data_IF_409052987301
#
_entry.id   IF_409052987301
#
_cell.length_a   1.000
_cell.length_b   1.000
_cell.length_c   1.000
_cell.angle_alpha   90.00
_cell.angle_beta   90.00
_cell.angle_gamma   90.00
#
_symmetry.space_group_name_H-M   'P 1'
#
loop_
_entity.id
_entity.type
_entity.pdbx_description
1 polymer ?
#
# COMPACT_ATOMS: atom_id res chain seq x y z
N UNK A 1 -7.36 -2.02 15.28
CA UNK A 1 -8.51 -1.86 14.51
C UNK A 1 -9.32 -2.05 13.56
N UNK A 2 -8.63 -1.21 12.31
CA UNK A 2 -9.37 -1.05 11.39
C UNK A 2 -9.43 -2.55 10.35
N UNK A 3 -8.37 -3.50 10.40
CA UNK A 3 -8.53 -4.71 9.94
C UNK A 3 -9.40 -5.55 10.68
N UNK A 4 -9.37 -5.33 12.19
CA UNK A 4 -10.28 -6.05 13.21
C UNK A 4 -11.87 -5.76 12.95
N UNK A 5 -11.75 -4.70 12.93
CA UNK A 5 -13.33 -4.19 12.45
C UNK A 5 -14.00 -4.76 11.37
N UNK A 6 -13.11 -4.50 10.07
CA UNK A 6 -13.71 -5.21 9.05
C UNK A 6 -13.40 -6.73 8.90
N UNK A 7 -12.92 -7.48 10.18
CA UNK A 7 -13.08 -8.92 10.49
C UNK A 7 -14.18 -9.55 10.69
N UNK A 8 -14.76 -8.54 11.51
CA UNK A 8 -15.93 -8.34 12.60
C UNK A 8 -17.16 -8.37 11.79
N UNK A 9 -16.77 -7.37 10.36
CA UNK A 9 -17.88 -7.30 9.38
C UNK A 9 -18.27 -8.66 8.37
N UNK A 10 -16.87 -9.28 7.91
CA UNK A 10 -16.69 -10.50 6.82
C UNK A 10 -17.15 -11.24 8.15
N UNK A 11 -16.83 -12.05 8.96
CA UNK A 11 -17.39 -12.86 9.87
C UNK A 11 -18.99 -12.78 10.18
N UNK A 12 -19.78 -11.74 9.76
CA UNK A 12 -21.24 -11.68 9.68
C UNK A 12 -21.95 -12.09 8.65
N UNK A 13 -21.03 -12.23 7.24
CA UNK A 13 -21.65 -12.20 6.01
C UNK A 13 -21.87 -13.87 5.90
N UNK A 14 -23.23 -13.88 4.56
CA UNK A 14 -23.62 -15.09 4.20
C UNK A 14 -22.58 -15.82 3.26
N UNK A 15 -21.89 -14.74 2.67
CA UNK A 15 -20.67 -15.35 1.63
C UNK A 15 -19.34 -15.24 1.87
N UNK A 16 -18.75 -15.75 1.96
CA UNK A 16 -17.21 -15.61 1.12
C UNK A 16 -16.53 -14.44 1.40
N UNK A 17 -16.02 -12.79 2.11
CA UNK A 17 -15.72 -12.26 2.13
C UNK A 17 -14.35 -12.31 2.43
N UNK A 18 -13.35 -11.04 1.39
CA UNK A 18 -12.12 -10.87 1.61
C UNK A 18 -11.31 -9.70 2.39
N UNK A 19 -10.90 -9.70 3.41
CA UNK A 19 -10.74 -8.22 3.99
C UNK A 19 -8.93 -7.64 3.60
N UNK A 20 -9.18 -7.08 2.60
CA UNK A 20 -7.87 -5.77 1.77
C UNK A 20 -7.30 -4.69 3.15
N UNK A 21 -6.48 -5.23 3.85
CA UNK A 21 -5.52 -3.82 4.41
C UNK A 21 -4.95 -2.88 3.57
N UNK A 22 -5.58 -1.67 3.51
CA UNK A 22 -5.16 -0.32 2.71
C UNK A 22 -3.55 0.34 2.95
N UNK A 23 -2.38 0.12 2.45
CA UNK A 23 -1.53 0.85 2.32
C UNK A 23 -1.43 1.74 1.14
N UNK A 24 -1.68 2.95 1.54
CA UNK A 24 -1.54 4.35 0.61
C UNK A 24 -0.05 4.63 0.48
N UNK A 25 -0.33 5.67 -0.24
CA UNK A 25 1.48 6.20 -0.92
C UNK A 25 2.17 7.15 0.30
N UNK A 26 3.83 6.84 0.35
CA UNK A 26 3.89 8.33 1.31
C UNK A 26 3.40 9.52 1.14
N UNK A 27 2.84 10.15 -0.20
CA UNK A 27 2.42 11.52 -0.35
C UNK A 27 0.96 11.70 0.21
N UNK A 28 0.73 10.74 0.38
CA UNK A 28 -0.91 10.63 1.08
C UNK A 28 -0.62 11.36 2.45
N UNK A 29 0.82 11.40 3.12
CA UNK A 29 1.14 11.85 4.49
C UNK A 29 1.59 12.92 5.00
N UNK A 30 1.73 13.59 3.50
CA UNK A 30 1.96 14.78 2.82
C UNK A 30 1.18 15.83 2.93
N UNK A 31 -0.13 15.25 2.91
CA UNK A 31 -1.49 15.76 2.88
C UNK A 31 -1.68 17.59 2.48
N UNK A 32 -0.68 17.04 0.59
CA UNK A 32 -0.69 18.30 -0.06
C UNK A 32 -0.64 18.04 -1.32
N UNK A 33 -1.02 16.84 -1.55
CA UNK A 33 -1.96 16.31 -2.95
C UNK A 33 -0.57 15.31 -3.61
N UNK A 34 0.55 15.07 -2.71
CA UNK A 34 1.56 14.70 -3.66
C UNK A 34 1.86 13.17 -4.18
N UNK A 35 0.07 12.18 -3.07
CA UNK A 35 -0.16 11.28 -4.08
C UNK A 35 -1.07 11.23 -5.19
N UNK A 36 -0.44 12.11 -6.04
CA UNK A 36 -0.56 12.36 -7.78
C UNK A 36 0.48 12.98 -8.19
N UNK A 37 1.64 12.81 -7.76
CA UNK A 37 2.79 13.37 -8.31
C UNK A 37 3.91 12.48 -7.98
N UNK A 38 3.97 12.45 -7.23
CA UNK A 38 5.22 10.82 -6.64
C UNK A 38 6.44 12.41 -6.55
N UNK A 39 7.78 11.27 -6.60
CA UNK A 39 9.33 11.91 -6.66
C UNK A 39 9.43 13.08 -5.73
N UNK A 40 8.91 12.07 -4.18
CA UNK A 40 9.48 12.94 -2.73
C UNK A 40 10.23 13.82 -2.13
N UNK A 41 11.49 13.03 -3.33
CA UNK A 41 13.21 13.15 -2.78
C UNK A 41 13.59 12.16 -1.78
N UNK A 42 13.06 11.54 -1.45
CA UNK A 42 13.34 10.21 -0.65
C UNK A 42 14.27 8.78 -1.23
N UNK A 43 15.26 8.37 -1.05
CA UNK A 43 15.48 6.94 -1.59
C UNK A 43 14.49 5.90 -1.31
N UNK A 44 14.18 5.00 -1.97
CA UNK A 44 13.98 3.41 -1.79
C UNK A 44 13.58 2.99 -0.20
N UNK A 45 14.99 2.99 0.34
CA UNK A 45 15.52 2.44 1.75
C UNK A 45 15.10 3.44 2.97
N UNK A 46 14.45 4.84 2.46
CA UNK A 46 13.86 5.68 3.02
C UNK A 46 12.48 5.47 3.02
N UNK A 47 11.91 5.22 2.26
CA UNK A 47 10.23 4.97 1.91
C UNK A 47 9.89 3.45 2.34
N UNK A 48 11.19 2.02 2.19
CA UNK A 48 10.85 0.94 3.05
C UNK A 48 10.21 1.50 4.26
N UNK A 49 11.86 1.80 5.13
CA UNK A 49 11.57 2.35 6.31
C UNK A 49 10.44 3.03 6.51
N UNK A 50 10.05 4.34 6.06
CA UNK A 50 8.45 4.39 6.67
C UNK A 50 7.28 3.21 6.00
N UNK A 51 7.15 2.50 5.57
CA UNK A 51 6.51 2.05 5.38
C UNK A 51 6.22 0.28 6.21
N UNK A 52 7.32 -0.06 6.43
CA UNK A 52 7.27 -1.68 7.12
C UNK A 52 7.01 -1.60 8.35
N UNK A 53 6.74 -0.36 9.68
CA UNK A 53 6.10 -0.62 10.56
C UNK A 53 5.01 -0.76 10.48
N UNK A 54 3.98 -0.13 9.35
CA UNK A 54 2.34 0.15 9.11
C UNK A 54 2.03 -1.43 8.80
N UNK A 55 2.91 -1.53 7.79
CA UNK A 55 2.74 -2.91 6.91
C UNK A 55 2.83 -3.95 7.98
N UNK A 56 3.97 -4.26 8.40
CA UNK A 56 4.16 -4.82 9.99
C UNK A 56 3.05 -5.32 10.80
N UNK A 57 2.37 -4.17 10.97
CA UNK A 57 0.81 -4.40 12.37
C UNK A 57 -0.23 -4.74 11.34
N UNK A 58 0.13 -4.64 9.89
CA UNK A 58 -1.42 -4.48 9.28
C UNK A 58 -1.43 -6.21 9.04
N UNK A 59 -0.14 -6.77 8.59
CA UNK A 59 0.14 -8.26 8.52
C UNK A 59 -0.19 -9.11 9.93
N UNK A 60 0.53 -8.60 10.88
CA UNK A 60 0.22 -9.28 12.07
C UNK A 60 -1.39 -8.93 12.73
N UNK A 61 -2.25 -7.95 12.51
CA UNK A 61 -3.58 -8.39 12.28
C UNK A 61 -4.36 -9.59 11.41
N UNK A 62 -3.91 -9.60 10.53
CA UNK A 62 -4.64 -10.99 9.64
C UNK A 62 -5.37 -10.81 8.63
N UNK A 63 -5.11 -9.66 7.97
CA UNK A 63 -6.13 -9.41 6.98
C UNK A 63 -5.85 -10.77 5.97
N UNK A 64 -6.48 -10.76 4.36
CA UNK A 64 -6.26 -11.65 3.08
C UNK A 64 -5.30 -11.16 2.81
N UNK A 65 -5.21 -9.84 2.22
CA UNK A 65 -4.24 -9.50 1.32
C UNK A 65 -3.95 -8.06 1.63
N UNK A 66 -2.53 -7.81 1.46
CA UNK A 66 -2.51 -6.48 1.32
C UNK A 66 -2.46 -5.33 0.32
N UNK A 67 -3.32 -4.20 -0.02
CA UNK A 67 -3.64 -3.62 -0.49
C UNK A 67 -2.91 -1.92 -1.01
N UNK A 68 -1.73 -2.73 -1.53
CA UNK A 68 -0.49 -1.28 -1.85
C UNK A 68 -1.32 -0.72 -3.16
N UNK A 69 -1.76 0.29 -2.35
CA UNK A 69 -2.46 1.15 -3.36
C UNK A 69 -2.46 2.94 -4.01
N UNK A 70 -2.96 3.11 -4.82
CA UNK A 70 -2.46 4.94 -5.49
C UNK A 70 -1.43 5.12 -5.33
N UNK A 71 -0.41 4.46 -5.39
CA UNK A 71 1.28 4.15 -6.00
C UNK A 71 1.64 5.25 -6.73
N UNK A 72 1.88 6.61 -6.71
CA UNK A 72 2.04 7.37 -7.93
C UNK A 72 3.78 7.30 -8.49
N UNK A 73 4.63 6.30 -8.28
CA UNK A 73 5.92 6.32 -8.30
C UNK A 73 6.54 4.78 -8.18
N UNK A 74 7.02 4.27 -9.06
CA UNK A 74 7.83 2.61 -9.19
C UNK A 74 8.66 2.92 -8.04
N UNK A 75 9.64 4.17 -7.72
CA UNK A 75 10.48 3.74 -6.42
C UNK A 75 9.41 3.13 -5.67
N UNK A 76 8.56 4.27 -5.15
CA UNK A 76 7.66 4.01 -3.79
C UNK A 76 7.24 1.89 -4.19
N UNK A 77 6.88 2.01 -5.23
CA UNK A 77 6.65 0.96 -5.23
C UNK A 77 7.44 -0.39 -5.01
N UNK A 78 8.64 -0.55 -5.21
CA UNK A 78 9.64 -1.25 -5.16
C UNK A 78 9.79 -0.93 -3.23
N UNK A 79 9.61 0.43 -2.42
CA UNK A 79 9.93 -0.03 -1.56
C UNK A 79 8.26 -0.36 -0.71
N UNK A 80 7.61 -0.68 -1.00
CA UNK A 80 6.71 -0.98 -0.82
C UNK A 80 6.32 -2.64 -0.62
N UNK A 81 6.81 -3.48 -2.03
CA UNK A 81 7.25 -4.64 -2.38
C UNK A 81 8.17 -5.23 -0.88
N UNK A 82 9.73 -4.39 -0.66
CA UNK A 82 10.63 -4.81 -0.22
C UNK A 82 10.49 -4.48 1.35
N UNK A 83 9.01 -3.58 2.07
CA UNK A 83 8.63 -3.36 3.09
C UNK A 83 7.77 -4.59 3.45
N UNK A 84 6.87 -5.25 2.28
CA UNK A 84 5.72 -6.31 2.35
C UNK A 84 6.61 -7.67 2.56
N UNK A 85 7.80 -7.66 2.57
CA UNK A 85 8.75 -9.14 1.92
C UNK A 85 8.93 -9.51 3.38
N UNK A 86 8.85 -10.72 3.36
CA UNK A 86 8.22 -11.51 4.60
C UNK A 86 7.44 -11.73 5.41
N UNK A 87 6.61 -11.22 5.13
CA UNK A 87 4.96 -10.74 6.28
C UNK A 87 3.70 -11.62 6.09
N UNK A 88 4.30 -12.75 5.24
CA UNK A 88 3.53 -13.81 5.09
C UNK A 88 1.72 -13.55 4.03
N UNK A 89 1.48 -12.67 4.10
CA UNK A 89 0.30 -11.28 3.37
C UNK A 89 0.55 -11.37 1.87
N UNK A 90 -0.58 -12.44 1.10
CA UNK A 90 -0.54 -11.50 -0.60
C UNK A 90 -0.65 -10.51 -0.43
N UNK A 91 -0.04 -9.83 -1.86
CA UNK A 91 -0.39 -8.50 -1.95
C UNK A 91 -0.88 -8.17 -3.37
N UNK A 92 -1.40 -7.16 -3.21
CA UNK A 92 -1.86 -6.16 -4.96
C UNK A 92 -0.92 -5.05 -4.92
N UNK A 93 -0.54 -4.51 -6.10
CA UNK A 93 -0.24 -3.25 -6.02
C UNK A 93 -1.15 -2.31 -7.55
N UNK A 94 -1.27 -1.31 -6.64
CA UNK A 94 -1.66 -0.21 -7.63
C UNK A 94 -1.13 0.99 -7.92
N UNK A 95 -1.50 1.63 -9.15
CA UNK A 95 -0.62 2.39 -9.52
C UNK A 95 -1.91 3.44 -9.88
N UNK A 96 -1.25 5.04 -9.67
CA UNK A 96 -1.92 5.84 -10.18
C UNK A 96 -1.08 6.07 -11.21
N UNK A 97 -1.90 6.76 -12.45
CA UNK A 97 -1.30 6.62 -13.63
C UNK A 97 -1.59 8.04 -14.57
N UNK A 98 -0.91 8.31 -15.30
CA UNK A 98 -1.50 9.11 -16.46
C UNK A 98 -0.81 8.78 -18.00
N UNK A 99 -1.77 7.81 -19.09
CA UNK A 99 -1.52 7.40 -20.25
C UNK A 99 -0.93 5.80 -19.42
N UNK A 100 0.11 5.92 -20.25
CA UNK A 100 0.78 4.58 -20.18
C UNK A 100 2.17 4.42 -19.03
N UNK A 101 2.43 5.74 -18.30
CA UNK A 101 3.09 5.93 -17.62
C UNK A 101 2.13 6.72 -15.80
N UNK A 102 3.19 5.86 -14.69
CA UNK A 102 3.06 6.44 -13.69
C UNK A 102 2.90 8.10 -13.35
N UNK A 103 2.27 8.43 -12.40
CA UNK A 103 2.33 9.90 -12.24
C UNK A 103 3.58 10.28 -11.60
N UNK A 104 4.38 9.80 -11.53
CA UNK A 104 6.00 10.40 -11.67
C UNK A 104 6.63 10.32 -12.60
N UNK A 105 6.10 9.51 -14.02
CA UNK A 105 6.62 9.72 -15.43
C UNK A 105 7.42 8.72 -15.65
N UNK A 106 7.24 7.39 -14.75
CA UNK A 106 8.26 6.39 -15.64
C UNK A 106 7.09 5.62 -16.28
N UNK A 107 7.86 4.58 -17.24
CA UNK A 107 6.96 3.88 -18.10
C UNK A 107 6.18 2.83 -17.54
N UNK A 108 5.08 2.20 -17.81
CA UNK A 108 4.41 0.97 -17.05
C UNK A 108 5.04 -0.71 -18.24
#
# INVERSE_FOLDING_TARGET
RSVELARSAADGAEEEVWVAASVGPYGAMLADGSEYRGRYGLSVRALEAFHRPRIEVFAAAGPDVLALETVPDAEEAEALLRAAEGCGVPVWLSYTVEGGRTRAGQDL
#
